data_IF_430185308062
#
_entry.id   IF_430185308062
#
_cell.length_a   1.000
_cell.length_b   1.000
_cell.length_c   1.000
_cell.angle_alpha   90.00
_cell.angle_beta   90.00
_cell.angle_gamma   90.00
#
_symmetry.space_group_name_H-M   'P 1'
#
loop_
_entity.id
_entity.type
_entity.pdbx_description
1 polymer ?
#
# COMPACT_ATOMS: atom_id res chain seq x y z
N UNK A 1 5.97 20.79 -2.63
CA UNK A 1 7.39 20.44 -1.55
C UNK A 1 7.35 20.84 -0.19
N UNK A 2 6.59 21.43 0.27
CA UNK A 2 6.26 21.73 2.01
C UNK A 2 6.12 20.50 2.31
N UNK A 3 5.30 19.38 2.39
CA UNK A 3 5.02 18.53 3.12
C UNK A 3 5.81 17.15 3.22
N UNK A 4 6.88 16.93 2.33
CA UNK A 4 8.23 16.24 2.25
C UNK A 4 9.12 16.83 3.05
N UNK A 5 9.55 18.07 2.89
CA UNK A 5 10.25 18.65 4.18
C UNK A 5 10.10 18.68 4.94
N UNK A 6 8.89 18.86 5.58
CA UNK A 6 8.15 19.23 7.31
C UNK A 6 8.65 17.59 7.88
N UNK A 7 8.17 16.64 7.32
CA UNK A 7 8.13 15.11 7.67
C UNK A 7 9.92 15.18 7.79
N UNK A 8 10.98 15.11 7.18
CA UNK A 8 12.62 15.02 7.77
C UNK A 8 12.83 16.29 8.44
N UNK A 9 12.31 17.51 8.36
CA UNK A 9 12.79 18.24 9.92
C UNK A 9 12.45 17.64 10.86
N UNK A 10 10.80 17.28 10.89
CA UNK A 10 10.60 16.68 12.40
C UNK A 10 11.39 15.51 12.76
N UNK A 11 11.47 14.63 11.78
CA UNK A 11 12.15 13.13 11.77
C UNK A 11 13.89 13.60 12.79
N UNK A 12 14.42 14.85 12.54
CA UNK A 12 16.00 14.96 12.65
C UNK A 12 15.43 15.45 14.14
N UNK A 13 14.63 16.16 14.84
CA UNK A 13 14.18 16.43 16.24
C UNK A 13 13.50 15.18 17.18
N UNK A 14 12.82 13.94 16.20
CA UNK A 14 12.45 12.73 16.83
C UNK A 14 14.48 12.02 17.34
N UNK A 15 14.76 11.76 16.04
CA UNK A 15 16.00 11.51 16.54
C UNK A 15 17.28 11.75 17.31
N UNK A 16 16.92 13.23 17.22
CA UNK A 16 17.79 13.99 18.69
C UNK A 16 17.47 13.85 20.18
N UNK A 17 16.02 13.87 20.32
CA UNK A 17 15.22 13.16 21.62
C UNK A 17 15.68 11.83 21.69
N UNK A 18 15.62 10.95 20.79
CA UNK A 18 15.89 9.71 21.13
C UNK A 18 17.37 9.35 21.67
N UNK A 19 18.55 10.06 20.73
CA UNK A 19 20.09 10.38 21.05
C UNK A 19 20.43 10.90 22.18
N UNK A 20 19.18 12.01 22.82
CA UNK A 20 19.63 12.62 24.37
C UNK A 20 18.76 11.50 25.27
N UNK A 21 17.69 10.73 25.23
CA UNK A 21 17.64 9.70 26.25
C UNK A 21 18.53 9.18 26.67
N UNK A 22 19.43 8.12 25.25
CA UNK A 22 20.20 7.36 25.44
C UNK A 22 21.34 8.07 25.88
N UNK A 23 22.07 9.16 26.05
CA UNK A 23 23.48 9.52 26.30
C UNK A 23 22.82 10.55 27.60
N UNK A 24 21.82 10.75 28.22
CA UNK A 24 21.68 10.84 29.91
C UNK A 24 21.22 9.87 30.38
N UNK A 25 22.38 8.65 30.65
CA UNK A 25 21.80 7.40 31.38
C UNK A 25 21.65 7.87 33.15
N UNK A 26 19.81 8.03 33.10
CA UNK A 26 19.89 8.32 34.23
C UNK A 26 20.18 7.08 35.31
N UNK A 27 20.90 7.08 35.89
CA UNK A 27 22.00 6.04 37.01
C UNK A 27 20.32 6.34 38.00
N UNK A 28 20.29 5.08 38.22
CA UNK A 28 19.00 4.83 39.16
C UNK A 28 19.36 4.88 40.43
N UNK A 29 18.84 6.36 40.95
CA UNK A 29 19.00 6.95 42.22
C UNK A 29 17.16 5.83 42.56
N UNK A 30 17.82 4.87 43.53
CA UNK A 30 16.45 3.82 44.47
C UNK A 30 15.54 5.07 45.12
N UNK A 31 14.66 5.18 44.57
CA UNK A 31 13.33 5.06 45.45
C UNK A 31 12.16 4.44 45.05
N UNK A 32 11.81 4.29 46.57
CA UNK A 32 10.27 2.80 46.14
C UNK A 32 9.17 3.41 46.30
N UNK A 33 8.76 3.67 45.73
CA UNK A 33 7.58 4.77 45.69
C UNK A 33 6.92 5.42 44.16
N UNK A 34 6.84 4.12 43.14
CA UNK A 34 5.99 4.16 42.08
C UNK A 34 5.73 2.51 41.60
N UNK A 35 4.86 2.40 42.67
CA UNK A 35 3.49 0.92 42.48
C UNK A 35 2.42 1.57 42.17
N UNK A 36 2.71 2.39 41.20
CA UNK A 36 1.26 2.75 39.88
C UNK A 36 1.51 3.62 38.99
N UNK A 37 2.61 3.55 38.11
CA UNK A 37 2.67 3.60 36.75
C UNK A 37 1.58 2.50 35.91
N UNK A 38 0.32 2.84 36.54
CA UNK A 38 -0.61 2.89 35.55
C UNK A 38 0.38 2.99 33.70
N UNK A 39 0.85 1.53 33.31
CA UNK A 39 1.51 1.34 31.95
C UNK A 39 -0.25 2.18 31.42
N UNK A 40 -0.61 3.22 31.13
CA UNK A 40 -1.55 3.52 30.02
C UNK A 40 -0.96 2.71 28.90
N UNK A 41 -1.58 1.53 28.89
CA UNK A 41 -1.97 0.80 27.40
C UNK A 41 -3.32 1.80 26.94
N UNK A 42 -2.60 2.53 26.41
CA UNK A 42 -3.66 2.60 25.43
C UNK A 42 -3.42 1.84 24.23
N UNK A 43 -4.17 0.99 24.88
CA UNK A 43 -4.78 0.32 23.90
C UNK A 43 -6.37 1.01 23.39
N UNK A 44 -6.05 2.18 22.56
CA UNK A 44 -6.82 2.32 21.52
C UNK A 44 -7.30 1.14 20.87
N UNK A 45 -8.47 0.81 20.39
CA UNK A 45 -8.62 -0.52 19.67
C UNK A 45 -8.13 0.12 18.40
N UNK A 46 -6.73 -0.82 17.99
CA UNK A 46 -6.11 -0.89 16.93
C UNK A 46 -7.23 -1.45 15.81
N UNK A 47 -8.01 -0.81 15.54
CA UNK A 47 -8.32 -1.72 13.60
C UNK A 47 -7.24 -2.54 13.58
N UNK A 48 -7.38 -3.56 13.62
CA UNK A 48 -5.86 -4.47 12.85
C UNK A 48 -5.72 -4.10 11.45
N UNK A 49 -5.18 -3.28 11.01
CA UNK A 49 -4.72 -3.24 9.63
C UNK A 49 -4.89 -4.23 8.96
N UNK A 50 -6.11 -5.35 8.15
CA UNK A 50 -6.22 -6.37 7.58
C UNK A 50 -5.36 -6.03 6.01
N UNK A 51 -4.23 -6.78 5.38
CA UNK A 51 -4.08 -7.06 3.99
C UNK A 51 -4.83 -8.05 3.64
N UNK A 52 -4.92 -7.78 2.46
CA UNK A 52 -5.58 -8.38 1.15
C UNK A 52 -4.29 -9.48 1.00
N UNK A 53 -4.70 -11.01 1.29
CA UNK A 53 -3.80 -11.90 1.15
C UNK A 53 -3.01 -11.95 -0.25
N UNK A 54 -1.90 -12.46 -0.35
CA UNK A 54 -1.06 -12.40 -1.88
C UNK A 54 0.30 -14.04 -1.30
N UNK A 55 -0.16 -14.31 -2.14
CA UNK A 55 0.73 -15.33 -2.06
C UNK A 55 1.37 -15.56 -3.47
N UNK A 56 2.72 -16.71 -3.17
CA UNK A 56 2.90 -17.33 -4.63
C UNK A 56 2.86 -17.94 -5.35
N UNK A 57 1.45 -18.93 -5.28
CA UNK A 57 1.06 -19.47 -6.19
C UNK A 57 0.61 -18.98 -7.79
N UNK A 58 0.65 -19.68 -8.94
CA UNK A 58 0.57 -19.41 -10.01
C UNK A 58 -0.75 -19.28 -10.70
N UNK A 59 -1.38 -18.32 -11.21
CA UNK A 59 -2.94 -18.08 -11.51
C UNK A 59 -2.55 -17.51 -12.98
N UNK A 60 -4.10 -17.28 -13.49
CA UNK A 60 -4.09 -16.73 -14.95
C UNK A 60 -5.25 -15.66 -14.78
N UNK A 61 -5.09 -14.82 -15.89
CA UNK A 61 -6.47 -13.93 -16.21
C UNK A 61 -7.36 -14.42 -16.06
N UNK A 62 -8.40 -13.44 -15.30
CA UNK A 62 -9.77 -13.91 -15.25
C UNK A 62 -10.35 -13.26 -16.11
N UNK A 63 -10.11 -13.61 -17.60
CA UNK A 63 -11.35 -12.80 -18.70
C UNK A 63 -12.46 -12.73 -18.34
N UNK A 64 -13.29 -13.90 -17.36
CA UNK A 64 -14.48 -13.48 -16.80
C UNK A 64 -15.19 -12.89 -16.31
N UNK A 65 -14.34 -12.48 -15.07
CA UNK A 65 -14.22 -10.99 -14.85
C UNK A 65 -14.42 -10.26 -15.60
N UNK A 66 -13.28 -9.97 -15.95
CA UNK A 66 -12.95 -8.51 -16.93
C UNK A 66 -14.25 -8.34 -18.00
N UNK A 67 -15.23 -9.42 -18.80
CA UNK A 67 -16.10 -9.14 -19.01
C UNK A 67 -17.38 -8.49 -18.63
N UNK A 68 -17.23 -9.13 -16.99
CA UNK A 68 -18.53 -8.71 -16.33
C UNK A 68 -18.01 -7.21 -15.54
N UNK A 69 -17.15 -6.88 -15.16
CA UNK A 69 -16.64 -5.39 -14.66
C UNK A 69 -16.98 -4.61 -16.00
N UNK A 70 -16.40 -5.34 -17.63
CA UNK A 70 -16.80 -4.14 -18.42
C UNK A 70 -18.45 -3.58 -18.70
N UNK A 71 -19.53 -4.78 -18.53
CA UNK A 71 -20.51 -4.43 -18.31
C UNK A 71 -21.13 -3.37 -17.05
N UNK A 72 -20.57 -3.68 -16.40
CA UNK A 72 -20.48 -2.27 -14.75
C UNK A 72 -20.08 -0.97 -14.99
N UNK A 73 -19.10 -1.38 -15.62
CA UNK A 73 -18.27 0.19 -15.64
C UNK A 73 -18.88 1.09 -16.58
N UNK A 74 -19.81 2.36 -16.46
CA UNK A 74 -20.30 3.27 -17.24
C UNK A 74 -19.52 3.74 -17.91
N UNK A 75 -18.32 3.85 -17.76
CA UNK A 75 -17.48 4.72 -18.94
C UNK A 75 -16.66 3.87 -19.68
N UNK A 76 -16.85 3.02 -19.87
CA UNK A 76 -15.94 1.57 -20.26
C UNK A 76 -16.06 2.06 -21.97
N UNK A 77 -17.45 2.19 -22.45
CA UNK A 77 -17.19 2.44 -23.99
C UNK A 77 -16.86 3.83 -24.24
N UNK A 78 -16.71 4.35 -23.57
CA UNK A 78 -16.21 6.35 -23.92
C UNK A 78 -14.91 5.71 -23.75
N UNK A 79 -14.25 5.65 -23.00
CA UNK A 79 -12.79 5.26 -22.84
C UNK A 79 -12.03 4.40 -24.20
N UNK A 80 -12.69 3.29 -24.19
CA UNK A 80 -12.44 2.44 -25.50
C UNK A 80 -12.27 3.40 -26.68
N UNK A 81 -13.32 3.74 -26.50
CA UNK A 81 -13.75 4.92 -28.00
C UNK A 81 -12.62 5.81 -28.21
N UNK A 82 -12.05 6.49 -26.90
CA UNK A 82 -10.48 7.47 -26.74
C UNK A 82 -9.27 6.50 -26.84
N UNK A 83 -9.49 5.18 -27.50
CA UNK A 83 -8.60 4.49 -27.57
C UNK A 83 -7.45 4.00 -26.20
N UNK A 84 -8.80 4.14 -24.79
CA UNK A 84 -8.35 3.08 -23.66
C UNK A 84 -8.77 2.36 -22.92
N UNK A 85 -8.18 1.04 -23.32
CA UNK A 85 -8.94 -0.25 -23.45
C UNK A 85 -8.72 -0.85 -21.70
N UNK A 86 -9.66 0.10 -20.33
CA UNK A 86 -9.79 0.00 -18.76
C UNK A 86 -10.92 -0.15 -19.15
N UNK A 87 -11.06 -1.05 -17.55
CA UNK A 87 -12.33 -1.16 -16.65
C UNK A 87 -11.93 -0.42 -14.96
N UNK A 88 -12.90 0.88 -14.76
CA UNK A 88 -12.95 1.35 -13.47
C UNK A 88 -14.19 1.49 -12.77
N UNK A 89 -14.44 0.18 -11.59
CA UNK A 89 -15.26 0.34 -10.88
C UNK A 89 -15.18 -0.15 -9.80
N UNK A 90 -16.51 0.86 -9.05
CA UNK A 90 -16.33 0.34 -7.15
C UNK A 90 -17.88 -0.30 -7.45
N UNK A 91 -17.61 -1.99 -6.52
CA UNK A 91 -18.32 -2.78 -6.44
C UNK A 91 -19.41 -2.54 -5.31
N UNK A 92 -20.63 -2.81 -5.25
CA UNK A 92 -21.44 -2.29 -4.10
C UNK A 92 -21.19 -2.79 -2.60
N UNK A 93 -19.79 -3.44 -2.31
CA UNK A 93 -19.60 -3.43 -1.05
C UNK A 93 -18.43 -3.09 -1.35
N UNK A 94 -17.94 -2.01 -2.10
CA UNK A 94 -17.02 -0.92 -1.56
C UNK A 94 -15.94 -1.47 -2.08
N UNK A 95 -15.34 -2.63 -3.02
CA UNK A 95 -14.41 -3.35 -3.40
C UNK A 95 -14.25 -2.20 -4.94
N UNK A 96 -12.70 -1.78 -5.27
CA UNK A 96 -13.09 -1.08 -6.44
C UNK A 96 -11.58 -2.24 -7.45
N UNK A 97 -11.76 -2.29 -8.83
CA UNK A 97 -11.28 -2.82 -9.53
C UNK A 97 -10.47 -1.74 -10.43
N UNK A 98 -9.71 -1.67 -11.11
CA UNK A 98 -8.77 -1.08 -12.33
C UNK A 98 -8.39 -2.05 -13.09
N UNK A 99 -9.11 -2.63 -14.50
CA UNK A 99 -7.93 -3.05 -15.29
C UNK A 99 -7.59 -2.90 -16.30
N UNK A 100 -6.69 -2.86 -16.54
CA UNK A 100 -6.13 -2.28 -18.07
C UNK A 100 -5.48 -3.54 -19.02
N UNK A 101 -6.46 -3.45 -19.96
CA UNK A 101 -5.95 -4.16 -21.33
C UNK A 101 -5.03 -3.54 -22.12
N UNK A 102 -3.91 -3.80 -21.62
CA UNK A 102 -2.72 -3.63 -22.54
C UNK A 102 -1.88 -4.05 -23.65
N UNK A 103 -2.77 -5.55 -23.54
CA UNK A 103 -2.54 -6.30 -24.51
C UNK A 103 -2.16 -5.95 -25.91
N UNK A 104 -2.81 -4.78 -26.48
CA UNK A 104 -2.69 -4.82 -27.40
C UNK A 104 -1.40 -3.93 -28.17
N UNK A 105 -1.02 -3.15 -27.15
CA UNK A 105 0.07 -2.24 -27.15
C UNK A 105 1.25 -2.58 -26.39
N UNK A 106 1.10 -3.31 -25.56
CA UNK A 106 2.31 -3.39 -24.17
C UNK A 106 2.56 -4.93 -24.39
N UNK A 107 1.43 -5.51 -24.50
CA UNK A 107 1.76 -7.33 -24.08
C UNK A 107 1.72 -7.69 -22.69
N UNK A 108 0.57 -7.03 -22.24
CA UNK A 108 0.25 -7.22 -20.65
C UNK A 108 -1.25 -6.87 -20.15
N UNK A 109 -1.85 -7.65 -19.39
CA UNK A 109 -2.57 -7.15 -18.35
C UNK A 109 -2.64 -6.68 -17.42
N UNK A 110 -2.92 -5.90 -16.68
CA UNK A 110 -2.92 -5.64 -15.36
C UNK A 110 -4.15 -5.52 -14.49
N UNK A 111 -4.14 -5.65 -13.33
CA UNK A 111 -5.15 -5.49 -12.41
C UNK A 111 -4.69 -4.62 -10.77
N UNK A 112 -5.64 -3.62 -10.89
CA UNK A 112 -5.86 -3.40 -9.07
C UNK A 112 -7.04 -4.11 -8.58
N UNK A 113 -7.11 -4.57 -7.94
CA UNK A 113 -8.33 -5.21 -6.64
C UNK A 113 -7.89 -4.05 -5.74
N UNK A 114 -9.21 -3.49 -4.49
CA UNK A 114 -8.16 -2.22 -3.68
C UNK A 114 -9.58 -2.61 -2.70
N UNK A 115 -9.89 -3.51 -1.64
CA UNK A 115 -10.89 -3.68 -0.74
C UNK A 115 -10.78 -2.89 -0.18
N UNK A 116 -12.02 -2.02 0.51
CA UNK A 116 -12.51 -0.18 1.09
C UNK A 116 -12.21 -0.60 2.74
N UNK A 117 -11.42 -1.46 3.11
CA UNK A 117 -10.95 -1.50 4.56
C UNK A 117 -9.50 -1.58 4.67
N UNK A 118 -8.64 -1.52 3.62
CA UNK A 118 -7.21 -1.58 2.76
C UNK A 118 -7.00 -0.53 2.82
N UNK A 119 -5.61 0.20 3.17
CA UNK A 119 -4.67 0.99 2.44
C UNK A 119 -4.06 0.18 0.91
N UNK A 120 -4.22 -1.01 0.96
CA UNK A 120 -3.67 -1.56 -0.19
C UNK A 120 -3.98 -2.28 -1.32
N UNK A 121 -3.80 -2.01 -2.67
CA UNK A 121 -4.56 -2.90 -3.54
C UNK A 121 -3.65 -3.96 -3.41
N UNK A 122 -4.39 -4.95 -4.25
CA UNK A 122 -3.60 -6.40 -4.92
C UNK A 122 -3.51 -6.21 -6.49
N UNK A 123 -2.31 -5.75 -6.11
CA UNK A 123 -1.87 -5.60 -8.14
C UNK A 123 -0.82 -6.87 -8.47
N UNK A 124 -1.34 -7.05 -9.98
CA UNK A 124 -1.11 -8.25 -10.74
C UNK A 124 -0.81 -7.78 -11.92
N UNK A 125 0.39 -8.18 -12.58
CA UNK A 125 0.34 -8.18 -14.27
C UNK A 125 0.37 -9.65 -14.55
N UNK A 126 -0.32 -9.45 -15.75
CA UNK A 126 -0.46 -10.57 -16.74
C UNK A 126 0.59 -10.83 -17.82
N UNK A 127 0.89 -11.50 -18.54
CA UNK A 127 1.45 -11.59 -19.72
C UNK A 127 0.05 -11.57 -20.90
N UNK A 128 0.32 -11.61 -22.35
CA UNK A 128 -0.50 -11.52 -23.25
C UNK A 128 -1.51 -12.86 -23.50
N UNK A 129 -0.61 -14.06 -22.42
CA UNK A 129 -1.19 -15.25 -22.59
C UNK A 129 -2.54 -15.11 -21.59
N UNK A 130 -2.14 -14.24 -20.85
CA UNK A 130 -3.07 -14.04 -19.59
C UNK A 130 -2.64 -15.37 -17.93
N UNK A 131 -0.98 -15.67 -18.72
CA UNK A 131 -0.11 -16.13 -17.43
C UNK A 131 0.43 -15.19 -16.59
N UNK A 132 0.10 -15.10 -15.02
CA UNK A 132 1.24 -14.06 -14.21
C UNK A 132 2.65 -13.97 -13.99
N UNK A 133 3.12 -12.62 -14.49
CA UNK A 133 4.14 -12.20 -14.32
C UNK A 133 4.54 -11.81 -12.98
N UNK A 134 4.03 -10.93 -11.99
CA UNK A 134 4.09 -10.29 -10.89
C UNK A 134 3.12 -10.21 -10.58
N UNK A 135 3.27 -10.15 -8.83
CA UNK A 135 1.64 -9.76 -7.81
C UNK A 135 2.47 -9.55 -6.55
N UNK A 136 1.81 -8.46 -5.76
CA UNK A 136 2.08 -8.25 -4.50
C UNK A 136 0.92 -7.06 -4.09
N UNK A 137 1.04 -6.30 -2.94
CA UNK A 137 0.17 -5.05 -2.14
C UNK A 137 0.71 -3.69 -2.68
N UNK A 138 0.49 -3.47 -3.26
CA UNK A 138 0.47 -1.71 -3.63
C UNK A 138 -0.26 -0.47 -2.98
N UNK A 139 0.40 0.77 -2.34
CA UNK A 139 -0.74 1.26 -2.00
C UNK A 139 -0.55 2.73 -2.64
N UNK A 140 -1.75 3.30 -2.40
CA UNK A 140 -2.34 4.18 -3.01
C UNK A 140 -1.51 5.63 -2.23
N UNK A 141 -1.32 6.80 -3.19
CA UNK A 141 -0.92 6.31 -4.76
C UNK A 141 0.31 5.48 -4.92
N UNK A 142 -0.28 4.72 -5.75
CA UNK A 142 1.41 3.75 -6.57
C UNK A 142 2.47 4.03 -6.16
N UNK A 143 2.99 4.00 -5.48
CA UNK A 143 4.65 4.79 -4.60
C UNK A 143 4.43 3.80 -3.56
N UNK A 144 4.36 2.72 -3.22
CA UNK A 144 4.38 2.11 -1.71
C UNK A 144 4.42 0.40 -2.20
N UNK A 145 5.18 -0.40 -2.78
CA UNK A 145 4.78 -1.65 -2.59
C UNK A 145 5.64 -1.86 -1.12
N UNK A 146 4.61 -3.23 -0.59
CA UNK A 146 4.36 -3.86 0.81
C UNK A 146 4.24 -5.40 0.90
N UNK A 147 5.24 -5.56 1.93
CA UNK A 147 5.48 -7.17 2.09
C UNK A 147 5.78 -7.61 0.57
N UNK A 148 5.60 -9.43 0.40
CA UNK A 148 6.37 -9.64 -0.39
C UNK A 148 5.65 -9.34 -1.80
N UNK A 149 6.44 -9.79 -2.19
CA UNK A 149 5.63 -9.42 -4.10
C UNK A 149 6.74 -10.75 -4.71
N UNK A 150 5.93 -11.53 -5.83
CA UNK A 150 6.17 -12.66 -6.35
C UNK A 150 6.46 -12.49 -7.70
N UNK A 151 7.55 -13.06 -8.55
CA UNK A 151 7.42 -12.57 -9.59
C UNK A 151 7.92 -14.05 -10.17
N UNK A 152 7.12 -14.24 -11.71
CA UNK A 152 6.82 -15.82 -12.02
C UNK A 152 7.96 -15.22 -13.44
N UNK A 153 8.31 -16.81 -14.51
CA UNK A 153 9.02 -16.69 -15.71
C UNK A 153 7.74 -16.93 -16.61
N UNK A 154 8.06 -17.00 -17.62
CA UNK A 154 7.00 -17.60 -19.21
C UNK A 154 6.47 -18.93 -18.86
N UNK A 155 7.00 -19.88 -18.30
CA UNK A 155 6.21 -20.97 -17.81
C UNK A 155 5.76 -21.08 -16.57
N UNK A 156 5.33 -19.73 -15.85
CA UNK A 156 4.56 -19.70 -14.85
C UNK A 156 5.24 -20.12 -13.60
N UNK A 157 6.34 -20.61 -13.53
CA UNK A 157 7.05 -20.93 -12.33
C UNK A 157 7.64 -19.65 -11.61
N UNK A 158 7.31 -19.39 -10.11
CA UNK A 158 7.56 -18.56 -9.40
C UNK A 158 8.98 -18.65 -9.48
N UNK A 159 10.21 -17.51 -9.95
CA UNK A 159 11.26 -17.24 -10.19
C UNK A 159 12.14 -16.43 -8.42
N UNK A 160 11.18 -15.35 -8.32
CA UNK A 160 11.56 -14.65 -7.41
C UNK A 160 10.61 -14.03 -7.03
N UNK A 161 11.11 -13.87 -5.53
CA UNK A 161 10.68 -13.60 -4.31
C UNK A 161 11.29 -11.79 -3.74
N UNK A 162 10.70 -10.48 -3.65
CA UNK A 162 11.12 -9.71 -2.90
C UNK A 162 10.51 -9.43 -1.80
N UNK A 163 10.75 -8.78 -0.57
CA UNK A 163 10.13 -8.44 0.77
C UNK A 163 10.19 -6.97 1.14
N UNK A 164 9.64 -6.48 0.12
CA UNK A 164 9.86 -4.91 0.34
C UNK A 164 9.55 -4.11 1.73
N UNK A 165 9.40 -4.63 2.69
CA UNK A 165 9.54 -4.33 4.29
C UNK A 165 10.88 -4.03 4.57
N UNK A 166 11.73 -5.49 4.12
CA UNK A 166 13.26 -5.55 4.64
C UNK A 166 13.88 -4.22 4.03
N UNK A 167 13.44 -4.04 2.82
CA UNK A 167 14.19 -2.52 2.21
C UNK A 167 14.01 -1.47 2.81
N UNK A 168 12.72 -1.34 3.61
CA UNK A 168 12.76 -0.07 3.92
C UNK A 168 12.86 0.03 5.22
N UNK A 169 13.84 1.47 5.62
CA UNK A 169 14.10 1.99 6.95
C UNK A 169 13.04 2.14 7.99
N UNK A 170 11.86 2.02 7.60
CA UNK A 170 10.40 2.15 8.32
C UNK A 170 9.21 1.23 7.58
N UNK A 171 8.51 0.68 8.53
CA UNK A 171 7.47 0.00 8.24
C UNK A 171 6.21 0.86 7.78
N UNK A 172 5.38 0.47 7.06
CA UNK A 172 3.64 1.15 7.09
C UNK A 172 3.15 1.71 8.11
N UNK A 173 3.10 0.38 9.04
CA UNK A 173 2.75 0.78 10.43
C UNK A 173 3.26 1.59 11.17
N UNK A 174 4.49 1.90 11.07
CA UNK A 174 5.50 3.22 12.40
C UNK A 174 5.31 4.38 11.18
N UNK A 175 4.74 4.50 10.11
CA UNK A 175 4.43 5.16 9.30
C UNK A 175 3.31 6.03 9.36
N UNK A 176 2.49 4.72 9.49
CA UNK A 176 0.74 5.15 10.06
C UNK A 176 0.50 5.70 11.54
N UNK A 177 1.53 4.97 12.19
CA UNK A 177 1.19 5.90 13.80
C UNK A 177 1.82 7.10 14.10
N UNK A 178 3.39 7.48 13.10
CA UNK A 178 3.50 8.81 13.41
C UNK A 178 2.85 9.59 12.94
N UNK A 179 1.76 9.61 11.73
CA UNK A 179 0.71 9.99 10.90
C UNK A 179 -0.30 10.37 11.81
N UNK A 180 -0.59 9.30 12.63
CA UNK A 180 -1.86 9.35 13.48
C UNK A 180 -1.67 10.28 14.84
N UNK A 181 -0.18 10.17 15.08
CA UNK A 181 0.24 11.28 16.31
C UNK A 181 0.29 12.46 15.99
N UNK A 182 0.26 12.41 14.72
CA UNK A 182 0.17 14.38 14.13
C UNK A 182 -1.70 14.54 14.01
N UNK A 183 -2.11 13.50 14.26
CA UNK A 183 -3.87 13.85 13.91
C UNK A 183 -3.84 13.69 12.38
N UNK A 184 -3.16 13.28 11.33
CA UNK A 184 -2.94 12.52 10.18
C UNK A 184 -4.15 11.69 10.32
N UNK A 185 -5.26 11.63 9.38
CA UNK A 185 -5.92 9.84 9.35
C UNK A 185 -5.48 10.20 7.66
N UNK A 186 -4.72 8.56 7.50
CA UNK A 186 -4.48 8.15 6.41
C UNK A 186 -6.26 7.32 5.96
N UNK A 187 -6.64 7.43 4.48
CA UNK A 187 -7.26 7.13 3.81
C UNK A 187 -7.50 5.56 3.74
N UNK A 188 -8.29 4.74 4.19
CA UNK A 188 -8.81 3.46 3.45
C UNK A 188 -9.68 2.86 2.33
N UNK A 189 -9.57 2.55 1.71
CA UNK A 189 -10.26 2.17 0.02
C UNK A 189 -9.80 2.93 -1.03
N UNK A 190 -10.04 2.48 -1.91
CA UNK A 190 -9.64 3.73 -3.17
C UNK A 190 -10.25 5.28 -2.76
N UNK A 191 -9.80 5.50 -3.58
CA UNK A 191 -10.28 7.22 -3.69
C UNK A 191 -9.85 7.59 -5.11
N UNK A 192 -10.83 8.12 -5.56
CA UNK A 192 -10.86 8.54 -6.66
C UNK A 192 -10.66 9.90 -7.48
N UNK A 193 -10.04 10.40 -6.70
CA UNK A 193 -8.57 11.33 -6.42
C UNK A 193 -9.42 12.78 -6.45
N UNK A 194 -11.24 13.03 -6.36
CA UNK A 194 -11.67 14.64 -6.67
C UNK A 194 -11.65 14.93 -5.21
N UNK A 195 -11.43 14.69 -4.34
CA UNK A 195 -11.08 15.62 -2.46
C UNK A 195 -9.37 14.95 -2.31
N UNK A 196 -8.92 15.14 -2.60
CA UNK A 196 -7.10 14.68 -2.08
C UNK A 196 -7.34 15.82 -0.88
N UNK A 197 -7.71 15.29 0.35
CA UNK A 197 -7.93 16.17 1.76
C UNK A 197 -7.03 15.32 2.61
N UNK A 198 -6.36 14.18 2.24
CA UNK A 198 -5.30 13.57 3.11
C UNK A 198 -4.27 13.39 2.85
N UNK A 199 -3.39 13.12 4.02
CA UNK A 199 -1.94 12.81 3.57
C UNK A 199 -1.35 11.49 2.70
N UNK A 200 -0.88 12.08 1.87
CA UNK A 200 0.08 11.04 0.78
C UNK A 200 1.38 10.86 1.49
N UNK A 201 1.70 9.27 1.44
CA UNK A 201 2.85 8.73 1.82
C UNK A 201 3.81 8.63 0.66
N UNK A 202 5.00 8.53 0.14
CA UNK A 202 5.31 8.56 -0.80
C UNK A 202 6.93 7.51 -0.43
N UNK A 203 7.31 6.65 -0.81
CA UNK A 203 8.29 5.87 -0.64
C UNK A 203 9.64 6.82 -1.41
N UNK A 204 10.72 7.23 -1.42
CA UNK A 204 11.31 7.84 -2.13
C UNK A 204 12.79 6.86 -1.89
N UNK A 205 12.80 6.20 -3.46
CA UNK A 205 14.29 5.88 -2.82
C UNK A 205 15.34 6.56 -3.40
N UNK A 206 16.18 6.59 -2.83
CA UNK A 206 18.06 7.24 -3.06
C UNK A 206 18.92 5.89 -3.08
N UNK A 207 19.40 5.42 -4.63
CA UNK A 207 20.19 5.18 -5.24
C UNK A 207 21.59 5.64 -4.00
N UNK A 208 22.30 5.03 -3.29
CA UNK A 208 23.63 5.47 -2.71
C UNK A 208 24.70 5.34 -3.34
#
# INVERSE_FOLDING_TARGET
>A
MGAVVWVIKNKLALLKRLEFIKKTGLAAVGLPLLSSFEVFSFTRGYQQVIYPPVDGRFETFDFELFEKLKKLDKDYQKNLAEGNDYVSVVLPDGTYFYIDDSSKTKDYYYIEEFPPYSYFAVAKSYDRRGYITEKGLLGEPRFWEKGRWYYFNKEGKLEKTINYDEVSKFTFEQVEDFCLSKGMKLRRGYNDGRVYTGAVIRRVYRPG
#
